data_IF_414233862903
#
_entry.id   IF_414233862903
#
_cell.length_a   1.000
_cell.length_b   1.000
_cell.length_c   1.000
_cell.angle_alpha   90.00
_cell.angle_beta   90.00
_cell.angle_gamma   90.00
#
_symmetry.space_group_name_H-M   'P 1'
#
loop_
_entity.id
_entity.type
_entity.pdbx_description
1 polymer ?
#
# COMPACT_ATOMS: atom_id res chain seq x y z
N UNK A 1 -1.99 1.47 5.85
CA UNK A 1 -1.95 2.73 5.33
C UNK A 1 -3.51 2.44 4.03
N UNK A 2 -4.17 3.22 4.12
CA UNK A 2 -5.59 3.21 3.39
C UNK A 2 -5.33 3.95 1.96
N UNK A 3 -6.08 3.90 0.68
CA UNK A 3 -6.17 4.23 -0.47
C UNK A 3 -5.83 5.85 -0.51
N UNK A 4 -6.93 6.64 0.33
CA UNK A 4 -6.54 7.94 0.75
C UNK A 4 -5.56 8.69 0.61
N UNK A 5 -4.67 7.69 1.90
CA UNK A 5 -3.26 8.19 1.97
C UNK A 5 -2.36 8.08 1.30
N UNK A 6 -2.34 6.87 0.49
CA UNK A 6 -1.66 7.03 -0.78
C UNK A 6 -1.79 7.41 -1.70
N UNK A 7 -3.28 7.93 -2.38
CA UNK A 7 -3.14 8.87 -3.30
C UNK A 7 -3.05 10.19 -3.08
N UNK A 8 -2.70 10.52 -1.85
CA UNK A 8 -2.62 11.66 -1.24
C UNK A 8 -1.42 11.74 -1.68
N UNK A 9 -0.43 10.63 -1.49
CA UNK A 9 1.01 10.60 -1.40
C UNK A 9 1.54 10.81 -3.07
N UNK A 10 0.58 9.97 -3.79
CA UNK A 10 0.64 9.95 -5.16
C UNK A 10 0.78 11.62 -5.60
N UNK A 11 -0.50 12.45 -5.04
CA UNK A 11 -1.02 13.47 -5.30
C UNK A 11 0.61 14.17 -5.33
N UNK A 12 0.91 14.52 -3.73
CA UNK A 12 2.06 15.24 -3.36
C UNK A 12 3.41 14.94 -4.21
N UNK A 13 3.35 13.69 -4.44
CA UNK A 13 4.57 12.98 -5.75
C UNK A 13 4.36 13.54 -7.04
N UNK A 14 3.20 13.93 -7.88
CA UNK A 14 2.98 14.23 -8.74
C UNK A 14 3.40 15.92 -9.08
N UNK A 15 2.90 16.57 -8.23
CA UNK A 15 2.92 18.15 -8.17
C UNK A 15 4.42 18.74 -7.75
N UNK A 16 5.34 17.47 -7.05
CA UNK A 16 6.79 17.85 -7.43
C UNK A 16 7.37 18.08 -8.64
N UNK A 17 8.71 18.83 -8.32
CA UNK A 17 9.44 19.29 -9.60
C UNK A 17 9.63 17.74 -10.29
N UNK A 18 9.65 17.29 -11.40
CA UNK A 18 10.47 16.33 -12.11
C UNK A 18 11.17 16.24 -11.98
N UNK A 19 11.71 15.04 -11.97
CA UNK A 19 12.99 14.43 -11.75
C UNK A 19 13.82 14.04 -13.46
N UNK A 20 14.87 13.58 -13.37
CA UNK A 20 15.96 13.37 -12.31
C UNK A 20 16.56 14.41 -11.36
N UNK A 21 16.50 14.48 -10.06
CA UNK A 21 17.21 15.32 -9.59
C UNK A 21 18.43 14.65 -8.98
N UNK A 22 19.69 16.00 -8.79
CA UNK A 22 20.95 15.84 -8.41
C UNK A 22 21.50 16.80 -7.76
N UNK A 23 22.49 16.76 -6.60
CA UNK A 23 22.99 17.04 -5.73
C UNK A 23 24.09 18.22 -6.15
N UNK A 24 23.82 19.62 -5.94
CA UNK A 24 25.18 20.40 -6.09
C UNK A 24 25.46 21.45 -5.17
N UNK A 25 26.59 20.71 -4.72
CA UNK A 25 26.97 21.38 -3.23
C UNK A 25 25.66 21.54 -2.03
N UNK A 26 25.76 22.57 -1.53
CA UNK A 26 24.14 22.50 -0.44
C UNK A 26 23.15 22.69 -1.14
N UNK A 27 23.18 22.36 -2.22
CA UNK A 27 21.62 22.69 -3.28
C UNK A 27 21.30 21.30 -3.90
N UNK A 28 20.18 21.37 -4.31
CA UNK A 28 19.65 20.41 -5.43
C UNK A 28 19.01 20.72 -6.23
N UNK A 29 19.18 20.73 -7.72
CA UNK A 29 18.19 20.68 -8.95
C UNK A 29 18.05 19.83 -9.64
N UNK A 30 17.48 20.16 -10.81
CA UNK A 30 16.55 19.64 -11.30
C UNK A 30 17.58 19.21 -12.56
N UNK A 31 17.64 18.30 -13.81
CA UNK A 31 17.61 18.18 -15.11
C UNK A 31 17.74 19.11 -15.55
N UNK A 32 17.55 20.32 -15.71
CA UNK A 32 17.62 21.53 -16.40
C UNK A 32 18.50 22.58 -15.67
N UNK A 33 19.21 21.98 -14.39
CA UNK A 33 20.04 23.00 -13.86
C UNK A 33 19.35 23.83 -12.71
N UNK A 34 17.55 23.86 -12.89
CA UNK A 34 17.02 24.89 -11.71
C UNK A 34 16.80 24.08 -10.39
N UNK A 35 17.22 25.39 -9.44
CA UNK A 35 17.12 24.99 -7.82
C UNK A 35 15.61 23.95 -7.29
N UNK A 36 15.33 22.95 -6.93
CA UNK A 36 14.45 22.46 -6.25
C UNK A 36 13.96 22.65 -5.08
N UNK A 37 15.46 22.36 -4.08
CA UNK A 37 16.08 22.76 -2.83
C UNK A 37 17.41 23.38 -3.09
N UNK A 38 16.90 24.61 -1.89
CA UNK A 38 18.25 25.11 -1.48
C UNK A 38 18.86 25.01 0.14
N UNK A 39 20.09 25.11 0.44
CA UNK A 39 20.62 25.23 1.46
C UNK A 39 20.15 24.14 2.68
N UNK A 40 21.03 23.12 2.14
CA UNK A 40 21.63 21.83 2.88
C UNK A 40 22.58 22.61 3.82
N UNK A 41 22.44 22.28 5.56
CA UNK A 41 23.49 22.47 6.74
C UNK A 41 24.01 20.67 6.53
N UNK A 42 23.19 19.61 6.04
CA UNK A 42 23.49 18.03 6.17
C UNK A 42 23.61 17.46 5.03
N UNK A 43 25.35 17.18 4.51
CA UNK A 43 25.24 16.63 3.01
C UNK A 43 24.00 15.49 3.14
N UNK A 44 24.10 14.48 3.89
CA UNK A 44 22.87 13.77 3.79
C UNK A 44 21.60 13.83 3.63
N UNK A 45 20.82 14.85 4.27
CA UNK A 45 19.60 15.36 4.30
C UNK A 45 19.39 15.83 2.55
N UNK A 46 20.42 16.67 1.79
CA UNK A 46 20.54 16.58 0.50
C UNK A 46 20.49 15.18 -0.34
N UNK A 47 21.40 14.05 -0.22
CA UNK A 47 21.28 13.01 -0.65
C UNK A 47 19.81 12.55 -0.67
N UNK A 48 19.25 12.16 0.80
CA UNK A 48 18.27 11.61 1.12
C UNK A 48 17.30 12.33 0.16
N UNK A 49 17.28 13.54 -0.02
CA UNK A 49 15.76 14.49 -0.71
C UNK A 49 16.49 13.96 -2.54
N UNK A 50 17.49 14.00 -2.85
CA UNK A 50 17.75 14.11 -3.83
C UNK A 50 16.98 12.72 -4.03
N UNK A 51 17.48 11.47 -3.34
CA UNK A 51 16.88 10.23 -3.69
C UNK A 51 15.08 9.58 -3.28
N UNK A 52 14.36 10.52 -2.98
CA UNK A 52 13.01 10.84 -2.54
C UNK A 52 12.46 11.33 -3.77
N UNK A 53 12.49 11.86 -4.71
CA UNK A 53 12.35 11.73 -6.14
C UNK A 53 12.28 10.41 -6.89
N UNK A 54 12.79 9.76 -6.80
CA UNK A 54 12.94 8.21 -7.36
C UNK A 54 12.12 7.65 -6.76
N UNK A 55 12.87 7.11 -5.36
CA UNK A 55 12.47 6.13 -4.23
C UNK A 55 11.47 5.94 -3.93
N UNK A 56 10.29 7.45 -3.71
CA UNK A 56 9.05 7.47 -3.96
C UNK A 56 7.86 6.64 -4.61
N UNK A 57 8.21 7.03 -6.24
CA UNK A 57 7.41 6.40 -7.07
C UNK A 57 7.64 5.22 -6.96
N UNK A 58 9.27 4.46 -7.06
CA UNK A 58 9.47 2.97 -6.95
C UNK A 58 8.89 2.67 -5.71
N UNK A 59 8.46 3.08 -4.22
CA UNK A 59 8.24 2.16 -3.45
C UNK A 59 6.21 2.11 -3.31
N UNK A 60 5.95 3.40 -4.24
CA UNK A 60 4.36 3.26 -4.64
C UNK A 60 3.95 1.92 -5.78
N UNK A 61 4.95 2.10 -6.30
CA UNK A 61 5.08 0.33 -7.65
C UNK A 61 4.94 -0.55 -7.11
N UNK A 62 5.59 -0.46 -5.73
CA UNK A 62 6.17 -1.69 -4.96
C UNK A 62 4.52 -1.87 -4.09
N UNK A 63 4.17 -0.92 -3.26
CA UNK A 63 2.73 -1.08 -2.88
C UNK A 63 1.64 -2.19 -3.93
N UNK A 64 1.81 -1.17 -5.39
CA UNK A 64 0.42 -1.65 -6.11
C UNK A 64 0.94 -3.07 -6.38
N UNK A 65 2.21 -3.36 -6.54
CA UNK A 65 2.53 -4.89 -6.95
C UNK A 65 1.99 -5.53 -5.92
N UNK A 66 2.42 -5.58 -4.57
CA UNK A 66 2.00 -6.04 -3.00
C UNK A 66 0.29 -6.21 -3.42
N UNK A 67 -0.28 -5.24 -3.17
CA UNK A 67 -1.62 -5.24 -3.33
C UNK A 67 -2.41 -5.75 -4.36
N UNK A 68 -2.25 -6.42 -5.61
CA UNK A 68 -2.43 -7.11 -6.42
C UNK A 68 -2.31 -8.42 -6.05
N UNK A 69 -0.79 -9.21 -5.58
CA UNK A 69 -0.54 -10.05 -5.03
C UNK A 69 -1.36 -10.54 -3.99
N UNK A 70 -2.18 -9.71 -3.19
CA UNK A 70 -2.89 -10.32 -2.17
C UNK A 70 -4.44 -10.25 -2.65
N UNK A 71 -4.91 -9.64 -3.56
CA UNK A 71 -6.19 -9.89 -4.30
C UNK A 71 -6.12 -11.15 -4.85
N UNK A 72 -5.10 -11.53 -5.92
CA UNK A 72 -5.07 -12.51 -6.58
C UNK A 72 -4.92 -14.10 -5.37
N UNK A 73 -4.20 -13.66 -4.18
CA UNK A 73 -4.09 -14.84 -3.40
C UNK A 73 -5.79 -14.93 -2.49
N UNK A 74 -6.73 -13.84 -2.11
CA UNK A 74 -7.63 -13.72 -1.79
C UNK A 74 -8.69 -14.66 -2.51
N UNK A 75 -8.70 -14.25 -4.13
CA UNK A 75 -9.60 -14.66 -5.28
C UNK A 75 -9.22 -16.39 -5.35
N UNK A 76 -7.74 -16.38 -4.93
CA UNK A 76 -7.30 -18.44 -5.07
C UNK A 76 -8.05 -18.99 -4.10
N UNK A 77 -7.98 -18.15 -2.64
CA UNK A 77 -8.29 -19.25 -1.56
C UNK A 77 -9.46 -19.17 -1.92
N UNK A 78 -10.57 -18.00 -1.97
CA UNK A 78 -11.79 -18.42 -2.52
C UNK A 78 -12.29 -19.28 -3.43
N UNK A 79 -11.75 -19.44 -4.27
CA UNK A 79 -11.95 -20.36 -5.91
C UNK A 79 -11.54 -21.72 -4.71
N UNK A 80 -10.50 -22.23 -4.10
CA UNK A 80 -10.44 -23.14 -3.38
C UNK A 80 -11.11 -23.36 -2.25
N UNK A 81 -12.12 -22.85 -1.62
CA UNK A 81 -12.73 -23.07 -0.32
C UNK A 81 -14.05 -23.09 -0.57
N UNK A 82 -14.37 -22.63 -1.91
CA UNK A 82 -15.81 -22.56 -2.49
C UNK A 82 -15.97 -23.70 -3.13
N UNK A 83 -14.78 -24.43 -3.99
CA UNK A 83 -14.38 -26.01 -4.05
C UNK A 83 -14.82 -26.68 -3.95
N UNK A 84 -14.74 -26.27 -2.31
CA UNK A 84 -14.56 -27.24 -1.02
C UNK A 84 -15.79 -27.29 -0.19
N UNK A 85 -16.72 -26.75 -0.75
CA UNK A 85 -18.09 -26.74 0.16
C UNK A 85 -17.95 -25.47 1.13
N UNK A 86 -17.31 -24.63 1.50
CA UNK A 86 -17.50 -23.64 2.71
C UNK A 86 -18.46 -22.41 1.58
N UNK A 87 -19.37 -22.25 1.74
CA UNK A 87 -19.69 -21.25 0.83
C UNK A 87 -19.70 -19.56 1.89
N UNK A 88 -18.30 -19.42 1.75
CA UNK A 88 -18.23 -17.70 1.77
C UNK A 88 -18.54 -16.87 0.77
N UNK A 89 -19.63 -15.99 1.60
CA UNK A 89 -20.63 -15.31 0.95
C UNK A 89 -20.29 -14.20 0.48
N UNK A 90 -20.60 -14.00 -1.01
CA UNK A 90 -20.16 -13.45 -2.14
C UNK A 90 -20.26 -12.33 -2.42
N UNK A 91 -21.09 -11.66 -0.78
CA UNK A 91 -21.07 -10.00 -0.51
C UNK A 91 -21.17 -9.42 0.41
N UNK A 92 -20.07 -9.41 1.36
CA UNK A 92 -19.74 -9.01 2.80
C UNK A 92 -18.44 -8.81 2.69
N UNK A 93 -18.18 -7.57 3.00
CA UNK A 93 -16.49 -6.96 3.14
C UNK A 93 -16.14 -7.60 3.77
N UNK A 94 -14.49 -7.13 3.19
CA UNK A 94 -13.00 -7.72 3.72
C UNK A 94 -13.52 -7.38 5.72
N UNK A 95 -13.71 -6.86 6.08
CA UNK A 95 -14.20 -6.00 7.72
C UNK A 95 -15.45 -7.18 8.12
N UNK A 96 -16.09 -7.69 7.38
CA UNK A 96 -16.74 -8.62 8.17
C UNK A 96 -16.53 -9.90 7.88
N UNK A 97 -15.73 -10.82 6.75
CA UNK A 97 -14.48 -11.60 7.63
C UNK A 97 -13.54 -11.58 8.54
N UNK A 98 -13.23 -10.14 8.72
CA UNK A 98 -12.26 -10.02 10.31
C UNK A 98 -13.41 -10.44 11.65
N UNK A 99 -14.47 -9.67 11.33
CA UNK A 99 -15.20 -9.61 12.18
C UNK A 99 -15.87 -11.26 12.52
N UNK A 100 -16.18 -12.07 11.56
CA UNK A 100 -16.15 -13.78 11.84
C UNK A 100 -15.25 -14.77 12.38
N UNK A 101 -13.97 -14.30 12.31
CA UNK A 101 -12.72 -14.46 12.60
C UNK A 101 -12.49 -14.33 14.44
N UNK A 102 -12.71 -12.63 14.63
CA UNK A 102 -12.32 -12.67 16.22
C UNK A 102 -14.06 -12.86 17.12
N UNK A 103 -15.12 -13.28 16.22
CA UNK A 103 -16.29 -13.23 17.00
C UNK A 103 -16.05 -14.80 17.71
N UNK A 104 -15.48 -15.99 16.99
CA UNK A 104 -16.19 -17.06 17.22
C UNK A 104 -15.48 -17.55 18.36
N UNK A 105 -16.23 -17.41 19.50
CA UNK A 105 -16.95 -18.22 21.00
C UNK A 105 -18.18 -18.84 21.13
N UNK A 106 -18.63 -18.11 20.33
CA UNK A 106 -20.04 -19.03 20.03
C UNK A 106 -21.00 -19.30 19.16
N UNK A 107 -20.25 -19.33 17.80
CA UNK A 107 -20.96 -19.76 16.85
C UNK A 107 -20.94 -21.23 16.89
N UNK A 108 -20.26 -22.11 17.49
CA UNK A 108 -20.15 -23.43 17.32
C UNK A 108 -21.38 -23.95 18.69
N UNK A 109 -22.54 -23.60 19.24
CA UNK A 109 -23.42 -23.76 19.67
C UNK A 109 -24.56 -25.06 19.47
N UNK A 110 -23.65 -26.33 19.77
CA UNK A 110 -25.74 -26.84 19.56
C UNK A 110 -25.94 -27.78 18.47
N UNK A 111 -25.51 -29.31 18.59
CA UNK A 111 -25.62 -30.54 18.29
C UNK A 111 -26.77 -31.17 18.93
N UNK A 112 -27.77 -30.84 19.03
CA UNK A 112 -28.98 -31.42 19.97
C UNK A 112 -30.38 -31.32 19.62
N UNK A 113 -31.30 -32.15 19.30
CA UNK A 113 -31.69 -33.15 20.12
C UNK A 113 -32.38 -34.20 19.10
N UNK A 114 -32.15 -35.73 19.25
CA UNK A 114 -33.47 -36.45 18.34
C UNK A 114 -34.22 -35.89 19.19
N UNK A 115 -34.95 -36.45 18.88
CA UNK A 115 -36.81 -36.29 19.39
C UNK A 115 -38.53 -36.79 18.15
#
# INVERSE_FOLDING_TARGET
>A
MDKQELDAIRERCAKATPGPWHRDGSEVRNGDGVFVVNDFWVHADAEFTTHARTDIPALLAEIDRLNNDLIKQREAIAIFLGNNGIRLFANDTTEDFIKALDGNKDYLGGNGENG
#
